data_IF_090860669917
#
_entry.id   IF_090860669917
#
_cell.length_a   1.000
_cell.length_b   1.000
_cell.length_c   1.000
_cell.angle_alpha   90.00
_cell.angle_beta   90.00
_cell.angle_gamma   90.00
#
_symmetry.space_group_name_H-M   'P 1'
#
loop_
_entity.id
_entity.type
_entity.pdbx_description
1 polymer ?
#
# COMPACT_ATOMS: atom_id res chain seq x y z
N UNK A 1 2.51 42.03 -53.92
CA UNK A 1 3.47 41.61 -52.70
C UNK A 1 2.56 42.51 -51.82
N UNK A 2 2.52 42.44 -50.27
CA UNK A 2 2.76 40.77 -49.51
C UNK A 2 1.63 41.02 -48.71
N UNK A 3 0.95 39.95 -48.28
CA UNK A 3 -0.37 40.13 -47.47
C UNK A 3 0.36 40.27 -45.86
N UNK A 4 -0.52 41.42 -44.98
CA UNK A 4 -0.29 41.15 -43.38
C UNK A 4 -1.00 39.89 -42.77
N UNK A 5 -0.52 39.17 -42.54
CA UNK A 5 -1.18 38.37 -41.65
C UNK A 5 -1.01 38.51 -39.57
N UNK A 6 -2.30 38.66 -39.34
CA UNK A 6 -2.50 38.30 -38.32
C UNK A 6 -2.51 37.42 -37.36
N UNK A 7 -1.12 37.91 -36.86
CA UNK A 7 -1.17 36.35 -35.45
C UNK A 7 -2.03 36.52 -34.55
N UNK A 8 -3.54 36.13 -34.37
CA UNK A 8 -4.06 35.54 -33.52
C UNK A 8 -3.91 33.94 -32.81
N UNK A 9 -4.24 33.54 -31.66
CA UNK A 9 -4.67 32.16 -31.09
C UNK A 9 -3.68 31.44 -30.96
N UNK A 10 -3.54 31.08 -29.57
CA UNK A 10 -3.53 30.41 -28.43
C UNK A 10 -2.81 29.14 -28.74
N UNK A 11 -1.59 28.71 -28.01
CA UNK A 11 -1.19 27.83 -27.53
C UNK A 11 -1.03 27.91 -25.95
N UNK A 12 -2.66 28.09 -25.47
CA UNK A 12 -2.38 27.30 -24.06
C UNK A 12 -2.64 25.64 -23.74
N UNK A 13 -1.08 25.19 -24.04
CA UNK A 13 -0.91 23.64 -23.84
C UNK A 13 -1.17 23.57 -22.35
N UNK A 14 -2.15 22.92 -22.31
CA UNK A 14 -2.70 22.42 -20.66
C UNK A 14 -1.76 21.57 -20.46
N UNK A 15 -1.25 22.13 -18.95
CA UNK A 15 -0.38 20.79 -18.11
C UNK A 15 -1.97 20.36 -17.55
N UNK A 16 -2.18 19.68 -18.47
CA UNK A 16 -3.10 18.40 -17.36
C UNK A 16 -2.29 17.83 -16.45
N UNK A 17 -2.61 17.56 -15.43
CA UNK A 17 -2.04 16.74 -14.48
C UNK A 17 -2.06 15.38 -15.70
N UNK A 18 -1.68 15.13 -16.09
CA UNK A 18 -1.41 13.07 -16.12
C UNK A 18 -1.85 12.74 -14.64
N UNK A 19 -3.20 12.76 -14.24
CA UNK A 19 -3.50 11.71 -13.16
C UNK A 19 -2.79 10.41 -13.66
N UNK A 20 -1.46 10.34 -12.88
CA UNK A 20 -0.70 8.39 -12.72
C UNK A 20 -1.79 7.79 -12.29
N UNK A 21 -2.22 7.28 -13.38
CA UNK A 21 -3.01 5.89 -12.60
C UNK A 21 -1.97 5.06 -12.23
N UNK A 22 -1.40 5.06 -11.23
CA UNK A 22 -1.27 4.42 -10.39
C UNK A 22 -1.59 3.15 -10.27
N UNK A 23 -1.01 1.82 -10.69
CA UNK A 23 -1.82 0.54 -10.18
C UNK A 23 -1.71 -0.05 -8.39
N UNK A 24 -2.86 -0.15 -8.23
CA UNK A 24 -2.76 0.13 -6.81
C UNK A 24 -2.91 -1.10 -6.20
N UNK A 25 -2.40 -1.83 -5.48
CA UNK A 25 -2.23 -3.27 -4.67
C UNK A 25 -3.38 -3.24 -3.27
N UNK A 26 -4.21 -3.80 -3.50
CA UNK A 26 -4.61 -4.45 -1.84
C UNK A 26 -5.39 -5.52 -1.65
N UNK A 27 -5.65 -5.36 -0.29
CA UNK A 27 -6.03 -6.82 0.07
C UNK A 27 -7.42 -6.37 0.98
N UNK A 28 -8.58 -7.63 -0.02
CA UNK A 28 -10.27 -6.60 0.53
C UNK A 28 -10.13 -8.24 1.58
N UNK A 29 -10.93 -8.01 2.83
CA UNK A 29 -11.66 -8.93 3.64
C UNK A 29 -13.10 -9.29 3.07
N UNK A 30 -13.64 -10.43 3.31
CA UNK A 30 -15.22 -10.51 3.02
C UNK A 30 -16.02 -9.86 4.07
N UNK A 31 -15.30 -9.73 5.19
CA UNK A 31 -15.82 -8.67 6.43
C UNK A 31 -14.45 -7.95 7.55
N UNK A 32 -15.10 -7.14 8.07
CA UNK A 32 -13.80 -6.92 9.00
C UNK A 32 -14.11 -6.34 10.57
N UNK A 33 -15.49 -7.11 10.66
CA UNK A 33 -16.31 -7.19 11.82
C UNK A 33 -16.73 -8.59 12.17
N UNK A 34 -16.41 -9.21 12.86
CA UNK A 34 -17.34 -10.82 13.12
C UNK A 34 -17.63 -11.44 14.16
N UNK A 35 -18.61 -11.70 14.52
CA UNK A 35 -19.30 -12.19 15.55
C UNK A 35 -19.83 -13.92 15.77
N UNK A 36 -19.68 -14.80 16.35
CA UNK A 36 -19.82 -16.14 16.55
C UNK A 36 -18.46 -16.56 17.38
N UNK A 37 -18.39 -18.29 17.53
CA UNK A 37 -17.30 -18.78 17.90
C UNK A 37 -15.92 -18.53 17.32
N UNK A 38 -15.80 -19.09 15.89
CA UNK A 38 -14.45 -19.17 15.16
C UNK A 38 -14.67 -19.35 13.86
N UNK A 39 -15.63 -17.61 13.28
CA UNK A 39 -15.83 -17.04 12.48
C UNK A 39 -14.71 -17.37 11.00
N UNK A 40 -14.82 -17.27 9.73
CA UNK A 40 -13.95 -17.23 8.95
C UNK A 40 -14.25 -16.06 8.22
N UNK A 41 -12.74 -15.83 7.69
CA UNK A 41 -13.08 -14.83 6.49
C UNK A 41 -12.13 -14.91 5.01
N UNK A 42 -12.78 -14.90 3.75
CA UNK A 42 -11.99 -15.31 2.93
C UNK A 42 -11.41 -13.55 2.60
N UNK A 43 -9.95 -13.78 1.64
CA UNK A 43 -9.32 -12.30 1.53
C UNK A 43 -9.06 -12.51 -0.06
N UNK A 44 -9.54 -11.54 -0.65
CA UNK A 44 -9.31 -10.92 -1.86
C UNK A 44 -7.97 -10.08 -2.08
N UNK A 45 -7.14 -10.60 -3.04
CA UNK A 45 -5.87 -9.68 -2.98
C UNK A 45 -5.59 -9.20 -4.87
N UNK A 46 -5.31 -8.66 -4.90
CA UNK A 46 -4.77 -7.84 -5.90
C UNK A 46 -4.26 -6.56 -6.38
N UNK A 47 -3.56 -6.52 -7.46
CA UNK A 47 -3.47 -5.15 -8.24
C UNK A 47 -4.84 -4.76 -8.97
N UNK A 48 -5.15 -3.40 -9.23
CA UNK A 48 -5.90 -2.99 -9.95
C UNK A 48 -5.32 -1.26 -9.99
N UNK A 49 -6.42 -0.89 -11.73
CA UNK A 49 -6.81 0.39 -11.57
C UNK A 49 -7.83 1.12 -11.18
N UNK A 50 -8.56 0.51 -11.09
CA UNK A 50 -9.79 0.47 -10.10
C UNK A 50 -9.74 0.00 -8.59
N UNK A 51 -9.84 0.56 -7.81
CA UNK A 51 -10.08 -0.22 -6.24
C UNK A 51 -11.03 -1.23 -6.27
N UNK A 52 -10.77 -2.25 -5.66
CA UNK A 52 -11.31 -2.99 -5.41
C UNK A 52 -11.98 -3.75 -6.65
N UNK A 53 -11.93 -3.22 -8.08
CA UNK A 53 -12.20 -4.30 -9.25
C UNK A 53 -10.84 -5.15 -9.58
N UNK A 54 -11.42 -6.55 -10.11
CA UNK A 54 -10.62 -7.53 -10.65
C UNK A 54 -9.75 -7.13 -12.14
N UNK A 55 -9.16 -6.64 -12.11
CA UNK A 55 -9.07 -6.18 -14.05
C UNK A 55 -7.44 -6.16 -14.23
N UNK A 56 -6.82 -5.86 -13.28
CA UNK A 56 -5.14 -6.05 -13.80
C UNK A 56 -4.23 -7.76 -13.47
N UNK A 57 -4.10 -7.11 -12.19
CA UNK A 57 -2.88 -9.00 -12.05
C UNK A 57 -3.40 -8.86 -10.20
N UNK A 58 -3.22 -10.64 -10.59
CA UNK A 58 -2.92 -10.89 -8.92
C UNK A 58 -2.29 -10.94 -8.18
N UNK A 59 -2.50 -10.19 -6.79
CA UNK A 59 -1.50 -9.83 -5.99
C UNK A 59 -0.20 -11.37 -5.60
N UNK A 60 0.25 -11.66 -6.17
CA UNK A 60 1.60 -13.13 -5.93
C UNK A 60 1.49 -12.87 -4.48
N UNK A 61 1.32 -13.92 -3.57
CA UNK A 61 1.63 -14.12 -2.34
C UNK A 61 2.69 -15.47 -2.24
N UNK A 62 3.25 -15.41 -1.26
CA UNK A 62 3.81 -17.25 -0.92
C UNK A 62 2.81 -17.24 -0.03
N UNK A 63 3.10 -18.81 -1.06
CA UNK A 63 2.30 -19.76 0.28
C UNK A 63 0.60 -20.08 0.00
N UNK A 64 -0.04 -18.88 -0.91
CA UNK A 64 -1.24 -18.62 -1.44
C UNK A 64 -1.28 -19.56 -2.57
N UNK A 65 -2.10 -20.34 -3.18
CA UNK A 65 -1.88 -21.22 -4.45
C UNK A 65 -0.62 -21.66 -5.02
N UNK A 66 -1.16 -21.89 -6.70
CA UNK A 66 0.28 -22.62 -7.13
C UNK A 66 0.89 -21.51 -7.93
N UNK A 67 1.86 -20.31 -7.22
CA UNK A 67 2.71 -19.74 -7.24
C UNK A 67 3.13 -19.48 -8.85
N UNK A 68 4.22 -21.19 -8.88
CA UNK A 68 5.04 -21.52 -9.79
C UNK A 68 4.30 -21.49 -11.18
N UNK A 69 3.17 -21.96 -10.85
CA UNK A 69 2.22 -21.92 -12.30
C UNK A 69 1.34 -20.79 -12.79
N UNK A 70 1.49 -19.53 -12.07
CA UNK A 70 0.53 -18.17 -11.72
C UNK A 70 1.54 -17.59 -13.13
N UNK A 71 0.16 -16.66 -13.77
CA UNK A 71 1.19 -15.97 -14.65
C UNK A 71 2.01 -15.11 -14.19
N UNK A 72 3.39 -14.55 -14.87
CA UNK A 72 4.23 -13.79 -14.14
C UNK A 72 4.07 -12.50 -13.49
N UNK A 73 2.99 -11.93 -14.53
CA UNK A 73 2.49 -10.36 -14.54
C UNK A 73 3.62 -9.76 -15.84
N UNK A 74 3.04 -9.31 -16.48
CA UNK A 74 3.70 -8.74 -17.49
C UNK A 74 4.41 -9.08 -18.91
N UNK A 75 4.60 -8.46 -19.05
CA UNK A 75 5.48 -8.65 -20.72
C UNK A 75 6.23 -10.29 -21.27
N UNK A 76 6.27 -10.92 -22.29
CA UNK A 76 6.84 -12.01 -22.50
C UNK A 76 8.15 -11.77 -22.04
N UNK A 77 9.17 -13.03 -21.28
CA UNK A 77 10.48 -11.93 -20.55
C UNK A 77 10.96 -11.54 -19.62
N UNK A 78 10.32 -11.08 -19.00
CA UNK A 78 10.36 -10.35 -17.51
C UNK A 78 10.57 -11.17 -16.70
N UNK A 79 11.28 -11.18 -15.75
CA UNK A 79 11.54 -11.89 -14.61
C UNK A 79 10.51 -11.58 -13.57
N UNK A 80 9.88 -12.73 -13.41
CA UNK A 80 8.68 -12.37 -12.05
C UNK A 80 8.95 -11.82 -10.94
N UNK A 81 8.21 -11.03 -10.34
CA UNK A 81 8.27 -9.89 -9.33
C UNK A 81 8.48 -11.10 -7.96
N UNK A 82 9.26 -11.24 -7.32
CA UNK A 82 9.07 -12.00 -5.93
C UNK A 82 7.41 -11.84 -5.69
N UNK A 83 7.38 -13.22 -5.01
CA UNK A 83 6.20 -13.22 -4.21
C UNK A 83 5.75 -12.40 -2.90
N UNK A 84 5.01 -11.54 -2.62
CA UNK A 84 4.55 -10.85 -1.45
C UNK A 84 5.02 -11.84 -0.48
N UNK A 85 5.24 -11.01 0.53
CA UNK A 85 5.49 -12.01 2.21
C UNK A 85 4.31 -11.76 2.85
N UNK A 86 3.10 -12.35 3.00
CA UNK A 86 1.87 -12.43 3.87
C UNK A 86 2.44 -12.75 5.43
N UNK A 87 2.25 -11.85 6.53
CA UNK A 87 2.32 -12.11 7.69
C UNK A 87 0.54 -12.10 8.20
N UNK A 88 0.07 -13.16 8.77
CA UNK A 88 -0.62 -13.10 9.42
C UNK A 88 -0.83 -13.56 11.11
N UNK A 89 -1.38 -12.32 11.96
CA UNK A 89 -1.48 -12.42 13.23
C UNK A 89 -2.59 -12.61 14.33
N UNK A 90 -3.11 -13.24 15.21
CA UNK A 90 -3.60 -13.66 15.82
C UNK A 90 -3.59 -12.42 16.91
N UNK A 91 -4.45 -12.25 17.75
CA UNK A 91 -5.01 -11.27 18.92
C UNK A 91 -3.76 -11.54 19.88
N UNK A 92 -3.27 -12.79 20.39
CA UNK A 92 -2.81 -12.86 20.90
C UNK A 92 -0.72 -12.34 20.44
N UNK A 93 -0.81 -12.22 19.02
CA UNK A 93 0.31 -11.98 18.68
C UNK A 93 1.02 -13.06 17.61
N UNK A 94 0.31 -14.48 17.68
CA UNK A 94 0.62 -15.48 17.41
C UNK A 94 0.51 -15.65 15.92
N UNK A 95 1.46 -16.37 14.92
CA UNK A 95 1.48 -16.26 13.39
C UNK A 95 0.05 -17.64 12.81
N UNK A 96 -0.49 -17.12 11.79
CA UNK A 96 -1.31 -18.06 11.15
C UNK A 96 -0.76 -17.96 10.02
N UNK A 97 -1.00 -19.31 9.59
CA UNK A 97 -1.03 -19.36 7.86
C UNK A 97 -2.63 -19.03 7.08
N UNK A 98 -2.29 -18.44 5.98
CA UNK A 98 -3.11 -18.16 4.79
C UNK A 98 -3.50 -20.32 4.57
N UNK A 99 -5.07 -20.23 5.02
CA UNK A 99 -6.17 -21.47 3.95
C UNK A 99 -6.36 -21.52 3.16
N UNK A 100 -6.81 -22.76 2.04
CA UNK A 100 -7.21 -22.76 0.95
C UNK A 100 -7.39 -21.40 -0.07
N UNK A 101 -5.34 -21.21 -0.03
CA UNK A 101 -5.39 -20.09 -1.18
C UNK A 101 -5.57 -20.83 -2.71
N UNK A 102 -5.47 -19.69 -3.45
CA UNK A 102 -6.09 -20.13 -4.50
C UNK A 102 -5.03 -18.93 -5.66
N UNK A 103 -4.83 -18.99 -6.80
CA UNK A 103 -4.20 -18.18 -7.48
C UNK A 103 -5.04 -18.33 -9.03
N UNK A 104 -5.86 -16.93 -9.21
CA UNK A 104 -6.90 -16.36 -10.77
C UNK A 104 -5.52 -15.79 -11.52
N UNK A 105 -6.53 -15.55 -12.62
CA UNK A 105 -5.75 -14.74 -13.11
C UNK A 105 -6.15 -13.16 -13.11
N UNK A 106 -6.36 -12.56 -11.94
CA UNK A 106 -7.09 -11.72 -11.83
C UNK A 106 -6.92 -10.73 -10.05
N UNK A 107 -7.07 -12.42 -9.62
CA UNK A 107 -7.00 -12.04 -8.18
C UNK A 107 -6.07 -13.07 -7.55
N UNK A 108 -5.95 -12.96 -6.43
CA UNK A 108 -5.06 -14.40 -5.10
C UNK A 108 -6.63 -14.39 -4.26
N UNK A 109 -6.81 -15.11 -3.43
CA UNK A 109 -7.87 -15.60 -2.94
C UNK A 109 -7.29 -16.75 -1.57
N UNK A 110 -7.59 -16.18 -0.76
CA UNK A 110 -7.43 -17.26 0.60
C UNK A 110 -8.07 -17.00 1.69
N UNK A 111 -8.40 -18.05 2.45
CA UNK A 111 -9.39 -17.96 4.05
C UNK A 111 -8.36 -17.74 5.15
N UNK A 112 -8.85 -17.40 6.37
CA UNK A 112 -8.71 -17.11 7.59
C UNK A 112 -9.45 -17.36 9.13
N UNK A 113 -8.91 -18.57 9.52
CA UNK A 113 -9.98 -18.80 10.58
C UNK A 113 -9.61 -18.35 11.55
N UNK A 114 -11.11 -17.06 12.65
CA UNK A 114 -10.52 -16.74 13.28
C UNK A 114 -11.04 -16.89 14.73
N UNK A 115 -10.45 -17.93 15.21
CA UNK A 115 -10.26 -18.94 16.28
C UNK A 115 -10.25 -18.46 17.94
N UNK A 116 -9.47 -16.76 17.82
CA UNK A 116 -9.29 -15.56 19.32
C UNK A 116 -10.35 -15.05 18.74
N UNK A 117 -10.81 -14.21 19.86
CA UNK A 117 -11.47 -13.17 19.93
C UNK A 117 -10.84 -11.95 20.23
N UNK A 118 -10.85 -10.83 19.31
CA UNK A 118 -10.08 -9.49 19.60
C UNK A 118 -9.44 -9.37 17.72
N UNK A 119 -8.84 -8.65 17.92
CA UNK A 119 -8.02 -8.20 16.61
C UNK A 119 -7.16 -8.91 15.68
N UNK A 120 -6.99 -9.34 14.48
CA UNK A 120 -6.22 -9.94 13.73
C UNK A 120 -5.78 -8.94 12.73
N UNK A 121 -4.40 -8.89 12.47
CA UNK A 121 -3.75 -8.17 11.23
C UNK A 121 -3.16 -9.06 10.30
N UNK A 122 -3.34 -8.41 9.13
CA UNK A 122 -2.61 -9.24 7.85
C UNK A 122 -1.88 -8.03 7.78
N UNK A 123 -0.79 -8.19 6.97
CA UNK A 123 0.36 -7.55 6.90
C UNK A 123 1.43 -7.86 5.72
N UNK A 124 1.11 -7.39 4.60
CA UNK A 124 2.63 -7.44 3.47
C UNK A 124 3.17 -6.19 3.54
N UNK A 125 4.80 -6.51 3.67
CA UNK A 125 5.94 -5.32 4.08
C UNK A 125 7.21 -5.53 3.27
N UNK A 126 7.56 -5.05 2.87
CA UNK A 126 8.55 -5.00 1.42
C UNK A 126 9.66 -3.29 1.92
N UNK A 127 10.92 -3.63 1.59
CA UNK A 127 12.39 -2.47 2.34
C UNK A 127 13.44 -3.37 1.54
N UNK A 128 14.00 -2.80 0.99
CA UNK A 128 15.18 -2.57 -0.03
C UNK A 128 15.52 -1.17 -0.46
N UNK A 129 16.80 -1.60 -1.80
CA UNK A 129 17.26 -0.52 -1.66
C UNK A 129 16.90 -0.75 -3.38
N UNK A 130 16.89 0.76 -4.18
CA UNK A 130 16.77 0.78 -5.51
C UNK A 130 17.94 1.54 -6.03
N UNK A 131 18.61 0.80 -6.69
CA UNK A 131 19.63 1.54 -7.57
C UNK A 131 19.68 1.92 -8.78
N UNK A 132 20.42 3.66 -9.66
CA UNK A 132 20.13 2.98 -11.03
C UNK A 132 21.74 4.21 -11.38
N UNK A 133 22.32 3.96 -12.09
CA UNK A 133 23.42 4.44 -12.79
C UNK A 133 23.52 4.48 -14.01
N UNK A 134 24.83 4.53 -14.83
CA UNK A 134 25.19 4.91 -15.91
C UNK A 134 26.44 3.93 -15.82
N UNK A 135 26.39 3.02 -17.34
CA UNK A 135 27.24 2.14 -17.37
C UNK A 135 27.84 2.00 -19.04
N UNK A 136 28.63 2.06 -19.76
CA UNK A 136 28.95 2.47 -20.62
C UNK A 136 27.54 3.40 -21.79
N UNK A 137 27.34 4.53 -21.10
CA UNK A 137 26.29 6.01 -21.91
C UNK A 137 24.59 4.58 -21.34
N UNK A 138 24.48 3.43 -20.83
CA UNK A 138 23.62 2.59 -21.02
C UNK A 138 22.96 3.00 -19.45
N UNK A 139 21.76 3.36 -18.93
CA UNK A 139 20.76 3.15 -17.89
C UNK A 139 21.26 1.79 -17.08
N UNK A 140 21.79 1.58 -15.95
CA UNK A 140 21.65 0.51 -15.24
C UNK A 140 20.64 0.34 -14.17
N UNK A 141 19.83 -0.66 -13.60
CA UNK A 141 19.23 -0.25 -12.87
C UNK A 141 19.28 -1.55 -11.98
N UNK A 142 19.02 -1.64 -10.26
CA UNK A 142 19.63 -2.48 -9.39
C UNK A 142 18.36 -2.62 -8.10
N UNK A 143 18.23 -3.63 -7.22
CA UNK A 143 17.38 -3.96 -6.71
C UNK A 143 18.13 -4.64 -6.33
N UNK A 144 18.01 -4.35 -4.50
CA UNK A 144 18.22 -5.65 -3.37
C UNK A 144 18.31 -4.88 -2.18
N UNK A 145 18.30 -6.01 -1.18
CA UNK A 145 18.99 -5.21 0.09
C UNK A 145 20.22 -4.51 0.48
N UNK A 146 20.23 -3.95 1.51
CA UNK A 146 21.30 -3.01 2.01
C UNK A 146 22.62 -4.23 2.21
N UNK A 147 22.63 -5.31 2.14
CA UNK A 147 23.90 -5.96 2.79
C UNK A 147 24.34 -6.45 1.35
N UNK A 148 23.54 -6.66 0.07
CA UNK A 148 23.45 -6.91 -1.27
C UNK A 148 24.29 -6.15 -1.77
N UNK A 149 24.20 -4.94 -1.74
CA UNK A 149 24.39 -3.46 -2.22
C UNK A 149 26.12 -3.23 -2.68
N UNK A 150 26.86 -3.49 -1.64
CA UNK A 150 28.48 -3.48 -2.03
C UNK A 150 29.22 -4.82 -2.84
N UNK A 151 28.21 -5.56 -3.34
CA UNK A 151 28.40 -7.36 -3.98
C UNK A 151 27.86 -6.65 -5.71
N UNK A 152 26.67 -6.20 -5.54
CA UNK A 152 26.00 -5.94 -6.65
C UNK A 152 25.98 -4.73 -7.45
N UNK A 153 26.41 -3.62 -6.64
CA UNK A 153 26.85 -2.47 -7.57
C UNK A 153 28.03 -1.66 -7.14
N UNK A 154 29.11 -1.60 -8.53
CA UNK A 154 29.83 -1.22 -8.37
C UNK A 154 30.62 -0.21 -7.91
N UNK A 155 31.76 -0.53 -6.75
CA UNK A 155 31.70 0.98 -6.41
C UNK A 155 32.52 2.32 -6.72
N UNK A 156 32.71 2.03 -8.31
CA UNK A 156 32.86 3.49 -9.14
C UNK A 156 31.71 3.45 -10.41
N UNK A 157 30.29 4.37 -10.39
CA UNK A 157 29.91 4.05 -11.40
C UNK A 157 29.25 5.77 -11.23
N UNK A 158 29.00 6.24 -12.80
CA UNK A 158 28.74 7.38 -13.17
C UNK A 158 26.77 7.70 -13.01
N UNK A 159 26.45 9.16 -12.23
CA UNK A 159 25.66 9.34 -11.76
C UNK A 159 24.48 7.83 -11.40
N UNK A 160 25.07 7.53 -9.73
CA UNK A 160 24.74 6.59 -8.85
C UNK A 160 23.79 7.09 -8.46
N UNK A 161 22.57 6.88 -8.26
CA UNK A 161 21.19 7.26 -7.28
C UNK A 161 20.94 5.98 -6.86
N UNK A 162 20.66 5.97 -5.16
CA UNK A 162 20.37 5.00 -4.39
C UNK A 162 19.04 5.32 -3.83
N UNK A 163 18.00 4.79 -3.77
CA UNK A 163 17.01 5.26 -2.90
C UNK A 163 16.52 4.64 -2.48
N UNK A 164 16.31 4.25 -0.81
CA UNK A 164 15.40 3.16 -0.37
C UNK A 164 14.35 3.37 -0.48
N UNK A 165 13.52 2.09 -0.40
CA UNK A 165 12.03 1.79 -0.90
C UNK A 165 11.39 1.53 0.50
N UNK A 166 10.18 1.80 0.80
CA UNK A 166 9.65 0.55 1.66
C UNK A 166 8.18 1.27 1.39
N UNK A 167 7.48 -0.37 1.74
CA UNK A 167 5.96 -0.55 1.19
C UNK A 167 5.28 -1.31 2.60
N UNK A 168 4.07 -0.65 2.89
CA UNK A 168 3.56 -1.44 4.04
C UNK A 168 1.75 -1.78 3.60
N UNK A 169 1.40 -2.60 3.78
CA UNK A 169 -0.04 -3.14 3.15
C UNK A 169 -0.96 -3.88 4.57
N UNK A 170 -1.60 -2.99 5.07
CA UNK A 170 -2.50 -3.41 6.45
C UNK A 170 -4.07 -3.87 6.26
N UNK A 171 -4.50 -4.68 6.31
CA UNK A 171 -5.67 -5.00 6.95
C UNK A 171 -6.17 -5.85 8.07
N UNK A 172 -6.95 -5.02 8.63
CA UNK A 172 -7.85 -5.47 10.22
C UNK A 172 -8.88 -5.93 10.50
N UNK A 173 -8.77 -7.27 11.15
CA UNK A 173 -10.40 -7.70 11.30
C UNK A 173 -10.44 -8.33 12.60
N UNK A 174 -11.60 -8.12 13.07
CA UNK A 174 -12.05 -8.19 14.72
C UNK A 174 -13.02 -9.17 14.77
N UNK A 175 -12.73 -10.09 15.39
CA UNK A 175 -14.08 -11.34 16.08
C UNK A 175 -14.31 -10.94 17.54
N UNK A 176 -15.40 -10.83 17.66
CA UNK A 176 -16.23 -9.92 19.10
C UNK A 176 -15.62 -8.49 19.23
N UNK A 177 -14.96 -8.46 20.44
CA UNK A 177 -14.24 -6.93 21.03
C UNK A 177 -12.71 -7.00 20.42
N UNK A 178 -12.67 -5.76 20.03
CA UNK A 178 -11.30 -5.55 19.22
C UNK A 178 -10.09 -5.40 20.13
N UNK A 179 -8.93 -5.57 19.95
CA UNK A 179 -7.87 -5.72 20.96
C UNK A 179 -6.83 -4.98 20.46
N UNK A 180 -5.74 -4.78 20.85
CA UNK A 180 -4.51 -3.74 20.45
C UNK A 180 -3.32 -3.92 20.24
N UNK A 181 -3.23 -5.10 20.64
CA UNK A 181 -1.95 -5.82 20.74
C UNK A 181 -1.31 -6.28 19.44
N UNK A 182 -2.29 -6.28 18.77
CA UNK A 182 -1.52 -6.71 16.74
C UNK A 182 -1.02 -5.35 16.28
N UNK A 183 -1.65 -3.97 17.02
CA UNK A 183 -2.01 -3.14 16.44
C UNK A 183 -0.27 -1.91 16.87
N UNK A 184 0.66 -2.38 17.44
CA UNK A 184 1.89 -2.60 17.93
C UNK A 184 2.74 -2.19 16.85
N UNK A 185 3.36 -1.17 16.42
CA UNK A 185 3.99 -0.45 15.36
C UNK A 185 5.67 -1.13 15.63
N UNK A 186 6.21 -1.71 14.73
CA UNK A 186 7.06 -2.79 14.43
C UNK A 186 8.59 -1.57 14.80
N UNK A 187 8.63 -0.51 14.25
CA UNK A 187 9.63 0.27 14.49
C UNK A 187 10.44 0.73 13.23
N UNK A 188 9.55 -0.01 11.87
CA UNK A 188 10.24 -0.20 10.97
C UNK A 188 9.44 0.22 9.59
N UNK A 189 9.70 0.90 8.73
CA UNK A 189 8.74 1.97 7.59
C UNK A 189 8.25 2.77 8.03
N UNK A 190 7.40 3.36 6.94
CA UNK A 190 6.20 4.11 7.12
C UNK A 190 5.00 2.85 8.02
N UNK A 191 4.85 3.69 9.41
CA UNK A 191 3.47 2.58 10.06
C UNK A 191 2.67 3.54 10.60
N UNK A 192 1.49 3.10 10.42
CA UNK A 192 0.22 3.46 11.08
C UNK A 192 -0.05 2.96 12.55
N UNK A 193 0.10 4.31 13.60
CA UNK A 193 -0.21 3.86 15.08
C UNK A 193 -1.59 4.82 15.24
N UNK A 194 -2.42 3.57 14.97
CA UNK A 194 -4.24 4.08 15.22
C UNK A 194 -4.47 4.47 16.95
N UNK A 195 -4.95 5.81 16.83
CA UNK A 195 -5.51 5.77 18.52
C UNK A 195 -7.28 5.43 17.97
N UNK A 196 -8.06 6.10 17.48
CA UNK A 196 -9.32 4.80 16.42
C UNK A 196 -8.85 4.12 16.04
N UNK A 197 -9.37 2.37 16.84
CA UNK A 197 -8.96 1.13 16.00
C UNK A 197 -9.58 0.85 14.89
N UNK A 198 -8.66 0.72 14.00
CA UNK A 198 -9.12 0.39 12.27
C UNK A 198 -10.10 -0.06 11.97
N UNK A 199 -11.28 -0.92 13.09
CA UNK A 199 -12.30 -1.47 13.02
C UNK A 199 -13.56 -0.98 13.96
N UNK A 200 -12.97 0.23 13.91
CA UNK A 200 -14.25 1.25 14.93
C UNK A 200 -14.35 2.42 14.36
N UNK A 201 -14.79 2.47 13.09
CA UNK A 201 -15.07 3.78 12.28
C UNK A 201 -16.14 3.45 11.43
N UNK A 202 -17.29 4.40 12.11
CA UNK A 202 -18.23 5.15 11.51
C UNK A 202 -18.44 6.55 10.93
N UNK A 203 -19.67 6.61 9.54
CA UNK A 203 -20.34 7.08 8.97
C UNK A 203 -20.56 8.22 9.92
N UNK A 204 -19.84 9.81 9.42
CA UNK A 204 -19.99 11.34 10.36
C UNK A 204 -19.49 11.29 11.42
N UNK A 205 -18.52 10.22 11.85
CA UNK A 205 -17.86 10.49 12.98
C UNK A 205 -15.96 10.69 12.21
N UNK A 206 -15.35 11.82 13.56
CA UNK A 206 -14.37 11.41 13.09
C UNK A 206 -13.04 10.48 13.87
N UNK A 207 -12.42 10.03 12.82
CA UNK A 207 -11.12 8.90 13.14
C UNK A 207 -9.90 9.73 13.27
N UNK A 208 -8.96 9.62 14.83
CA UNK A 208 -7.93 9.68 15.06
C UNK A 208 -6.51 8.94 14.56
N UNK A 209 -5.45 9.37 13.78
CA UNK A 209 -4.33 8.56 13.28
C UNK A 209 -3.21 8.96 13.96
N UNK A 210 -2.43 8.56 14.49
CA UNK A 210 -0.34 8.56 14.02
C UNK A 210 0.33 7.80 13.06
N UNK A 211 1.35 8.47 12.16
CA UNK A 211 2.02 7.87 11.26
C UNK A 211 3.43 8.03 11.81
N UNK A 212 4.20 7.04 12.09
CA UNK A 212 5.67 6.86 12.74
C UNK A 212 5.97 6.70 11.40
N UNK A 213 7.45 7.07 10.89
CA UNK A 213 8.44 6.33 9.89
C UNK A 213 9.68 6.13 11.35
N UNK A 214 9.90 4.80 10.82
CA UNK A 214 11.19 4.04 11.86
C UNK A 214 10.76 4.16 13.53
N UNK A 215 9.07 4.14 13.84
CA UNK A 215 9.25 4.34 14.96
C UNK A 215 8.68 5.80 15.67
N UNK A 216 9.15 6.84 14.90
CA UNK A 216 9.36 8.47 15.39
C UNK A 216 7.68 8.47 14.58
N UNK A 217 7.10 9.80 15.49
CA UNK A 217 5.96 10.55 14.48
C UNK A 217 6.85 11.45 12.90
N UNK A 218 5.62 10.84 11.78
CA UNK A 218 6.45 11.21 10.61
C UNK A 218 5.64 12.46 10.31
N UNK A 219 5.94 13.80 10.12
CA UNK A 219 5.52 14.80 9.96
C UNK A 219 5.31 14.95 8.54
N UNK A 220 4.26 15.62 7.88
CA UNK A 220 4.40 16.23 6.18
C UNK A 220 4.11 14.88 5.33
N UNK A 221 3.25 13.39 5.68
CA UNK A 221 3.22 12.81 5.17
C UNK A 221 1.45 12.89 4.45
N UNK A 222 1.81 12.53 3.23
CA UNK A 222 0.52 12.67 2.21
C UNK A 222 -0.19 11.79 2.45
N UNK A 223 -1.25 11.69 2.43
CA UNK A 223 -3.19 10.93 2.96
C UNK A 223 -3.50 11.05 1.61
N UNK A 224 -3.98 10.01 0.97
CA UNK A 224 -5.43 10.10 0.13
C UNK A 224 -5.68 8.82 0.47
N UNK A 225 -7.33 9.12 0.63
CA UNK A 225 -8.57 8.18 0.95
C UNK A 225 -9.39 8.04 -0.06
N UNK A 226 -9.52 6.76 -0.50
CA UNK A 226 -10.51 6.66 -1.85
C UNK A 226 -11.65 6.03 -1.31
N UNK A 227 -12.53 6.03 -1.29
CA UNK A 227 -13.78 4.97 -0.81
C UNK A 227 -14.27 3.74 -2.26
N UNK A 228 -14.20 2.64 -1.80
CA UNK A 228 -14.57 1.81 -2.78
C UNK A 228 -15.83 2.05 -3.91
N UNK A 229 -15.82 1.55 -5.00
CA UNK A 229 -17.04 1.17 -5.71
C UNK A 229 -17.35 2.60 -6.58
N UNK A 230 -15.89 2.72 -7.16
CA UNK A 230 -15.97 4.51 -8.00
C UNK A 230 -16.55 4.23 -9.40
N UNK A 231 -16.98 2.87 -10.15
CA UNK A 231 -17.53 2.91 -11.09
C UNK A 231 -19.04 3.09 -10.62
N UNK A 232 -19.78 3.50 -9.53
CA UNK A 232 -21.03 3.48 -9.10
C UNK A 232 -21.56 5.29 -9.02
N UNK A 233 -20.49 5.70 -9.12
CA UNK A 233 -20.49 7.08 -8.72
C UNK A 233 -19.62 8.01 -10.06
N UNK A 234 -20.49 9.33 -10.09
CA UNK A 234 -19.50 10.17 -11.42
C UNK A 234 -18.14 10.91 -10.47
N UNK A 235 -17.92 11.18 -8.86
CA UNK A 235 -16.48 11.52 -8.53
C UNK A 235 -16.08 10.35 -7.69
N UNK A 236 -14.78 10.32 -7.58
CA UNK A 236 -14.16 9.85 -6.89
C UNK A 236 -14.35 9.39 -5.67
N UNK A 237 -14.90 10.56 -5.19
CA UNK A 237 -14.78 10.78 -3.53
C UNK A 237 -13.37 10.73 -3.08
N UNK A 238 -12.06 11.45 -3.06
CA UNK A 238 -11.32 11.08 -2.66
C UNK A 238 -10.57 12.44 -2.05
N UNK A 239 -10.42 11.73 -0.39
CA UNK A 239 -10.05 12.76 0.76
C UNK A 239 -8.56 12.83 0.74
N UNK A 240 -7.88 14.10 0.38
CA UNK A 240 -6.58 14.52 0.62
C UNK A 240 -6.31 15.13 2.01
N UNK A 241 -5.51 14.47 2.66
CA UNK A 241 -4.59 15.23 3.83
C UNK A 241 -3.40 15.56 4.17
N UNK A 242 -3.07 15.54 5.11
CA UNK A 242 -1.32 15.42 5.41
C UNK A 242 -1.32 15.25 7.15
N UNK A 243 -0.46 14.45 7.18
CA UNK A 243 0.14 14.66 8.78
C UNK A 243 0.82 15.87 9.42
N UNK A 244 0.39 15.79 10.39
CA UNK A 244 0.61 17.60 11.39
C UNK A 244 2.63 16.82 11.74
N UNK A 245 3.05 17.70 12.84
CA UNK A 245 4.18 18.02 13.26
C UNK A 245 4.51 16.93 14.01
N UNK A 246 3.78 15.88 14.50
CA UNK A 246 3.48 14.91 15.90
C UNK A 246 2.83 14.04 15.18
N UNK A 247 2.91 13.72 13.35
CA UNK A 247 2.58 12.10 12.81
C UNK A 247 1.16 12.44 12.49
N UNK A 248 -0.22 13.05 13.32
CA UNK A 248 -1.30 13.08 13.88
C UNK A 248 -1.48 13.72 12.30
N UNK A 249 -3.02 12.80 12.08
CA UNK A 249 -4.37 12.98 11.29
C UNK A 249 -5.46 12.29 11.89
N UNK A 250 -6.82 13.30 11.58
CA UNK A 250 -7.94 13.11 11.93
C UNK A 250 -8.92 13.06 10.75
N UNK A 251 -9.68 12.21 9.98
CA UNK A 251 -10.40 12.06 9.31
C UNK A 251 -11.70 11.82 9.31
N UNK A 252 -12.90 12.86 9.13
CA UNK A 252 -14.17 12.12 9.07
C UNK A 252 -14.72 11.73 8.20
N UNK A 253 -15.05 10.21 8.16
CA UNK A 253 -15.43 9.82 7.34
C UNK A 253 -17.28 9.78 6.70
N UNK A 254 -17.69 10.56 5.22
CA UNK A 254 -18.10 10.88 4.99
C UNK A 254 -19.55 9.85 4.21
N UNK A 255 -19.33 8.58 4.21
CA UNK A 255 -20.53 7.64 4.05
C UNK A 255 -19.20 6.01 4.67
N UNK A 256 -20.53 5.49 5.13
CA UNK A 256 -20.55 4.04 5.15
C UNK A 256 -19.78 2.86 3.85
N UNK A 257 -19.24 2.48 4.18
CA UNK A 257 -18.82 1.15 3.17
C UNK A 257 -16.88 0.96 3.12
N UNK A 258 -16.10 0.53 2.34
CA UNK A 258 -14.84 0.33 1.98
C UNK A 258 -14.05 1.09 1.82
N UNK A 259 -13.01 1.16 2.11
CA UNK A 259 -11.76 2.60 2.13
C UNK A 259 -10.69 1.74 1.40
N UNK A 260 -9.81 2.61 0.78
CA UNK A 260 -8.20 2.40 0.65
C UNK A 260 -7.68 3.40 0.77
N UNK A 261 -7.38 3.53 1.91
CA UNK A 261 -6.12 4.35 2.27
C UNK A 261 -5.03 4.18 2.04
N UNK A 262 -4.30 5.35 1.41
CA UNK A 262 -2.46 5.14 1.18
C UNK A 262 -2.32 6.39 1.68
N UNK A 263 -0.83 6.16 2.40
CA UNK A 263 0.08 6.94 2.78
C UNK A 263 1.56 7.15 2.18
N UNK A 264 1.87 8.26 1.69
CA UNK A 264 3.38 8.41 0.90
C UNK A 264 4.46 9.21 1.70
N UNK A 265 5.48 9.00 2.00
CA UNK A 265 6.42 10.10 2.08
C UNK A 265 7.77 9.87 1.31
N UNK A 266 8.05 10.69 0.57
CA UNK A 266 9.46 11.15 0.42
C UNK A 266 10.32 12.22 0.92
N UNK A 267 11.64 12.01 1.70
CA UNK A 267 12.46 12.07 1.81
C UNK A 267 14.01 12.31 1.74
N UNK A 268 14.54 12.97 1.75
CA UNK A 268 16.56 13.29 1.69
C UNK A 268 16.75 13.32 3.23
N UNK A 269 16.22 13.48 4.16
CA UNK A 269 16.20 13.56 5.92
C UNK A 269 16.57 12.38 6.10
N UNK A 270 17.82 12.43 7.18
CA UNK A 270 17.59 11.23 8.60
C UNK A 270 17.61 10.05 7.20
N UNK A 271 18.26 9.71 6.04
CA UNK A 271 18.43 8.84 5.24
C UNK A 271 20.12 8.49 5.33
N UNK A 272 19.67 6.78 5.39
CA UNK A 272 21.35 6.32 5.62
C UNK A 272 22.02 6.01 4.33
N UNK A 273 23.15 5.72 4.41
CA UNK A 273 23.98 5.52 3.18
C UNK A 273 23.94 4.05 3.19
N UNK A 274 23.78 3.40 1.74
CA UNK A 274 24.43 4.15 0.97
C UNK A 274 23.01 4.93 -0.11
N UNK A 275 22.15 4.71 0.20
CA UNK A 275 20.94 5.48 -0.13
C UNK A 275 20.71 7.09 0.42
N UNK A 276 20.72 7.98 -0.33
CA UNK A 276 20.57 9.61 -0.38
C UNK A 276 19.24 9.87 -0.66
N UNK A 277 18.45 8.92 -0.80
CA UNK A 277 16.64 9.63 -0.88
C UNK A 277 15.94 8.28 -0.52
N UNK A 278 14.52 8.51 0.26
CA UNK A 278 13.48 7.39 0.93
C UNK A 278 12.05 7.63 0.53
N UNK A 279 11.70 6.58 -0.01
CA UNK A 279 10.30 6.53 0.01
C UNK A 279 9.54 5.39 0.19
N UNK A 280 8.51 5.96 1.10
CA UNK A 280 8.24 4.96 2.20
C UNK A 280 6.70 5.17 2.46
N UNK A 281 5.87 4.05 1.83
CA UNK A 281 4.22 4.06 1.63
C UNK A 281 3.96 2.87 3.01
N UNK A 282 2.71 3.41 2.88
CA UNK A 282 1.61 2.53 3.60
C UNK A 282 0.09 2.76 3.10
N UNK A 283 -0.77 1.70 3.16
CA UNK A 283 -1.32 1.18 2.51
C UNK A 283 -2.76 0.16 3.76
N UNK A 284 -3.80 0.41 3.89
CA UNK A 284 -5.06 -0.14 4.29
C UNK A 284 -6.24 -0.23 3.58
N UNK A 285 -6.46 -1.11 3.82
CA UNK A 285 -8.45 -1.28 3.66
C UNK A 285 -9.26 -1.28 4.87
N UNK A 286 -9.82 -0.10 5.04
CA UNK A 286 -10.48 -0.31 6.62
C UNK A 286 -12.19 0.02 6.10
N UNK A 287 -12.99 -0.47 6.71
CA UNK A 287 -14.62 -0.67 6.69
C UNK A 287 -15.04 0.83 7.80
N UNK A 288 -15.67 1.48 7.14
CA UNK A 288 -16.54 2.27 7.45
C UNK A 288 -18.33 1.98 8.00
N UNK A 289 -18.45 1.54 9.08
CA UNK A 289 -20.02 1.00 9.44
C UNK A 289 -20.63 2.25 9.18
N UNK A 290 -21.87 1.93 9.33
CA UNK A 290 -22.99 2.63 9.52
C UNK A 290 -23.28 3.01 11.17
N UNK A 291 -23.65 4.47 11.27
CA UNK A 291 -24.01 5.04 12.91
C UNK A 291 -25.38 3.69 13.47
#
# INVERSE_FOLDING_TARGET
MKPVIKWTALALAVCLPLSAQAHRAWMLPSATVLSGEEPWITVDAAVSNDLFYFEHFPLRIAGVGALDQAPAGGPPGMRPRPAAQLSIQAPDGSRLEPLNGSIGRYRSTFDVQLSQKGTYKLAIANSGLFASWKENGQVRRWMGTPESFAKDVPAKTEELKVTQNSSRMEVFVTSGAPSETVLEPTGQGLELAPVTHPNDLFAGEAADFVFLLDGKPAADVEISVIPGGNRYRDELGEIKAKTDKDGKLSITWPQAGMYWLEAELTTDKGVSKPATARRASYSATLEVLAP
#
